data_IF_806941862228
#
_entry.id   IF_806941862228
#
_cell.length_a   1.000
_cell.length_b   1.000
_cell.length_c   1.000
_cell.angle_alpha   90.00
_cell.angle_beta   90.00
_cell.angle_gamma   90.00
#
_symmetry.space_group_name_H-M   'P 1'
#
loop_
_entity.id
_entity.type
_entity.pdbx_description
1 polymer ?
#
# COMPACT_ATOMS: atom_id res chain seq x y z
N UNK A 1 23.09 -28.30 -9.44
CA UNK A 1 24.31 -29.40 -10.13
C UNK A 1 24.23 -29.40 -11.87
N UNK A 2 23.68 -27.94 -12.12
CA UNK A 2 23.16 -27.74 -13.56
C UNK A 2 24.15 -26.54 -14.17
N UNK A 3 24.94 -25.64 -13.41
CA UNK A 3 25.70 -24.70 -14.08
C UNK A 3 26.82 -25.07 -14.48
N UNK A 4 27.82 -26.30 -14.43
CA UNK A 4 29.07 -26.97 -14.80
C UNK A 4 29.08 -26.90 -16.07
N UNK A 5 28.13 -27.29 -17.07
CA UNK A 5 28.22 -27.65 -18.24
C UNK A 5 28.48 -26.80 -19.65
N UNK A 6 28.60 -25.13 -19.75
CA UNK A 6 28.90 -24.56 -20.37
C UNK A 6 30.13 -23.53 -20.57
N UNK A 7 30.72 -23.79 -19.88
CA UNK A 7 32.21 -22.87 -20.06
C UNK A 7 33.02 -23.28 -21.05
N UNK A 8 32.18 -23.18 -22.19
CA UNK A 8 33.04 -22.94 -23.61
C UNK A 8 32.82 -22.27 -24.57
N UNK A 9 32.19 -21.27 -24.22
CA UNK A 9 31.84 -20.31 -25.08
C UNK A 9 32.39 -19.10 -24.54
N UNK A 10 32.70 -18.38 -25.93
CA UNK A 10 33.52 -16.26 -25.61
C UNK A 10 33.04 -15.86 -24.85
N UNK A 11 31.89 -15.87 -24.60
CA UNK A 11 30.82 -15.40 -23.84
C UNK A 11 31.15 -15.21 -22.29
N UNK A 12 32.17 -15.29 -21.46
CA UNK A 12 32.16 -14.96 -20.08
C UNK A 12 32.14 -14.06 -19.97
N UNK A 13 32.10 -12.57 -20.21
CA UNK A 13 31.90 -11.86 -19.48
C UNK A 13 30.44 -10.90 -19.55
N UNK A 14 29.37 -11.60 -20.13
CA UNK A 14 28.18 -11.24 -19.83
C UNK A 14 27.55 -12.00 -19.10
N UNK A 15 27.92 -13.75 -18.52
CA UNK A 15 27.40 -14.00 -17.49
C UNK A 15 27.70 -13.72 -16.13
N UNK A 16 28.70 -12.86 -15.97
CA UNK A 16 29.28 -12.73 -14.50
C UNK A 16 28.75 -11.18 -14.25
N UNK A 17 28.31 -10.01 -15.66
CA UNK A 17 27.93 -8.79 -15.54
C UNK A 17 26.37 -8.95 -15.35
N UNK A 18 25.62 -9.83 -15.60
CA UNK A 18 24.47 -10.77 -15.53
C UNK A 18 23.82 -10.85 -14.05
N UNK A 19 25.00 -11.71 -13.53
CA UNK A 19 24.92 -12.03 -12.28
C UNK A 19 25.26 -11.18 -10.83
N UNK A 20 25.91 -10.46 -11.23
CA UNK A 20 26.60 -9.54 -10.64
C UNK A 20 25.65 -8.18 -10.14
N UNK A 21 24.75 -8.32 -11.61
CA UNK A 21 24.02 -6.89 -11.38
C UNK A 21 22.30 -7.99 -10.57
N UNK A 22 22.27 -9.17 -11.13
CA UNK A 22 21.05 -9.70 -10.71
C UNK A 22 21.27 -10.04 -8.61
N UNK A 23 22.53 -10.46 -8.05
CA UNK A 23 23.14 -10.18 -6.99
C UNK A 23 22.34 -8.78 -5.97
N UNK A 24 23.11 -7.75 -6.60
CA UNK A 24 22.89 -6.29 -6.49
C UNK A 24 21.61 -5.92 -6.31
N UNK A 25 20.86 -6.52 -7.01
CA UNK A 25 18.83 -6.22 -7.63
C UNK A 25 18.23 -6.78 -5.75
N UNK A 26 19.00 -8.16 -5.69
CA UNK A 26 18.48 -8.89 -4.83
C UNK A 26 18.70 -8.71 -3.07
N UNK A 27 20.49 -7.84 -3.21
CA UNK A 27 20.36 -7.49 -1.88
C UNK A 27 19.93 -5.82 -1.94
N UNK A 28 19.39 -4.92 -2.69
CA UNK A 28 18.79 -4.05 -2.53
C UNK A 28 17.55 -4.05 -2.11
N UNK A 29 16.81 -5.49 -2.55
CA UNK A 29 15.63 -5.71 -2.56
C UNK A 29 15.30 -6.07 -0.68
N UNK A 30 16.25 -7.00 -0.48
CA UNK A 30 16.19 -6.95 1.13
C UNK A 30 16.41 -5.96 1.65
N UNK A 31 17.19 -5.11 1.44
CA UNK A 31 17.27 -4.07 2.51
C UNK A 31 16.13 -3.35 2.50
N UNK A 32 15.90 -2.78 1.60
CA UNK A 32 14.22 -2.27 1.58
C UNK A 32 13.15 -3.00 2.35
N UNK A 33 12.99 -4.29 2.11
CA UNK A 33 11.98 -5.32 2.96
C UNK A 33 12.46 -5.07 4.31
N UNK A 34 13.60 -4.55 4.67
CA UNK A 34 14.07 -4.70 6.48
C UNK A 34 13.50 -3.20 6.62
N UNK A 35 13.83 -2.12 6.14
CA UNK A 35 13.82 -1.16 5.77
C UNK A 35 12.28 -1.06 6.07
N UNK A 36 11.15 -1.03 5.64
CA UNK A 36 10.19 -1.40 5.43
C UNK A 36 9.52 -1.84 6.67
N UNK A 37 9.79 -3.00 7.05
CA UNK A 37 9.24 -3.91 8.40
C UNK A 37 9.69 -3.12 9.37
N UNK A 38 10.88 -2.38 9.68
CA UNK A 38 11.26 -1.71 10.70
C UNK A 38 10.45 -0.57 10.73
N UNK A 39 9.95 0.45 9.59
CA UNK A 39 9.26 1.40 9.10
C UNK A 39 7.76 1.24 9.84
N UNK A 40 7.91 -0.11 9.54
CA UNK A 40 5.76 -0.66 10.16
C UNK A 40 5.97 -0.46 11.30
N UNK A 41 7.05 -1.32 11.93
CA UNK A 41 7.12 -1.59 13.92
C UNK A 41 7.56 -0.30 14.21
N UNK A 42 7.92 0.62 14.11
CA UNK A 42 8.13 2.09 14.40
C UNK A 42 6.85 2.79 14.55
N UNK A 43 5.68 2.66 13.64
CA UNK A 43 4.85 3.80 13.59
C UNK A 43 4.14 3.96 15.12
N UNK A 44 4.66 5.69 15.35
CA UNK A 44 3.93 6.50 16.45
C UNK A 44 3.40 7.33 16.08
N UNK A 45 2.63 8.55 17.11
CA UNK A 45 2.38 9.61 16.72
C UNK A 45 3.17 10.43 16.40
N UNK A 46 4.13 10.11 16.83
CA UNK A 46 5.96 10.90 17.05
C UNK A 46 6.70 10.82 16.29
N UNK A 47 6.51 9.62 15.46
CA UNK A 47 7.63 8.97 14.31
C UNK A 47 6.88 8.52 13.25
N UNK A 48 6.46 8.58 12.35
CA UNK A 48 6.34 7.92 11.25
C UNK A 48 6.86 8.03 9.89
N UNK A 49 7.22 7.21 8.84
CA UNK A 49 7.96 7.20 7.66
C UNK A 49 7.00 7.43 6.95
N UNK A 50 5.79 6.72 6.95
CA UNK A 50 4.34 7.28 5.40
C UNK A 50 3.92 8.39 6.44
N UNK A 51 3.07 8.82 5.06
CA UNK A 51 2.31 9.92 5.10
C UNK A 51 1.37 9.80 3.93
N UNK A 52 0.24 10.38 4.19
CA UNK A 52 -1.31 9.55 3.44
C UNK A 52 -1.11 11.30 2.34
N UNK A 53 -1.54 11.34 1.30
CA UNK A 53 -1.61 12.26 0.21
C UNK A 53 -2.95 12.00 -0.50
N UNK A 54 -3.49 13.29 -0.78
CA UNK A 54 -5.11 13.35 -1.26
C UNK A 54 -5.12 13.46 -2.88
N UNK A 55 -5.76 12.50 -3.09
CA UNK A 55 -5.62 12.73 -5.11
C UNK A 55 -7.26 13.37 -4.87
N UNK A 56 -7.62 14.65 -5.58
CA UNK A 56 -9.21 14.97 -6.02
C UNK A 56 -10.07 14.09 -6.73
N UNK A 57 -11.31 13.74 -6.30
CA UNK A 57 -12.62 12.80 -7.09
C UNK A 57 -12.94 14.05 -7.95
N UNK A 58 -13.05 15.17 -8.88
CA UNK A 58 -13.66 15.65 -9.57
C UNK A 58 -15.01 15.16 -10.25
N UNK A 59 -16.59 15.91 -10.34
CA UNK A 59 -17.30 15.20 -10.83
C UNK A 59 -17.39 16.12 -12.13
N UNK A 60 -17.25 15.71 -13.60
CA UNK A 60 -16.38 16.04 -14.83
C UNK A 60 -17.74 17.01 -15.58
N UNK A 61 -18.83 17.07 -14.92
CA UNK A 61 -20.36 17.84 -14.70
C UNK A 61 -20.19 19.04 -14.46
N UNK A 62 -19.96 18.85 -13.52
CA UNK A 62 -20.04 19.97 -12.61
C UNK A 62 -18.91 20.64 -11.91
N UNK A 63 -17.77 20.11 -11.95
CA UNK A 63 -16.53 20.63 -12.15
C UNK A 63 -16.02 20.53 -9.67
N UNK A 64 -17.34 20.01 -9.72
CA UNK A 64 -16.99 19.86 -7.87
C UNK A 64 -16.23 18.82 -7.59
N UNK A 65 -15.63 18.54 -6.47
CA UNK A 65 -15.08 17.83 -5.64
C UNK A 65 -15.87 16.68 -5.00
N UNK A 66 -15.96 15.33 -5.41
CA UNK A 66 -16.41 14.28 -4.66
C UNK A 66 -16.40 13.47 -4.30
N UNK A 67 -15.19 13.66 -3.93
CA UNK A 67 -13.97 12.65 -3.64
C UNK A 67 -12.91 12.76 -3.33
N UNK A 68 -12.51 12.22 -2.23
CA UNK A 68 -10.54 12.30 -2.21
C UNK A 68 -9.86 10.26 -2.23
N UNK A 69 -8.82 10.23 -3.62
CA UNK A 69 -8.48 8.88 -3.25
C UNK A 69 -7.34 9.31 -2.15
N UNK A 70 -7.16 8.38 -1.22
CA UNK A 70 -6.18 8.01 0.07
C UNK A 70 -4.82 7.12 -0.67
N UNK A 71 -3.97 8.36 -0.66
CA UNK A 71 -2.26 7.98 -1.84
C UNK A 71 -0.97 7.57 -0.26
N UNK A 72 -1.08 6.55 0.13
CA UNK A 72 0.10 6.43 0.90
C UNK A 72 1.47 6.48 0.23
N UNK A 73 2.02 7.24 1.00
CA UNK A 73 3.63 7.71 0.36
C UNK A 73 4.97 7.30 1.77
N UNK A 74 5.90 6.74 0.82
CA UNK A 74 6.71 6.22 2.38
C UNK A 74 8.30 7.23 2.06
N UNK A 75 8.63 7.65 3.14
CA UNK A 75 9.79 8.53 3.24
C UNK A 75 10.60 8.37 3.94
N UNK A 76 11.73 6.73 3.30
CA UNK A 76 12.69 6.33 4.35
C UNK A 76 13.95 7.04 4.56
N UNK A 77 14.38 7.10 5.86
CA UNK A 77 15.16 7.65 5.77
C UNK A 77 16.80 7.63 5.61
N UNK A 78 16.66 6.01 5.07
CA UNK A 78 17.79 5.23 4.05
C UNK A 78 17.38 5.56 2.51
N UNK A 79 16.28 5.44 2.18
CA UNK A 79 15.74 5.50 0.57
C UNK A 79 15.53 6.42 0.24
N UNK A 80 15.19 7.53 0.59
CA UNK A 80 14.28 8.84 0.67
C UNK A 80 12.76 8.34 0.42
N UNK A 81 12.47 8.61 -0.69
CA UNK A 81 10.77 8.52 -1.46
C UNK A 81 11.10 7.45 -2.06
N UNK A 82 10.37 6.23 -1.61
CA UNK A 82 10.12 5.05 -2.36
C UNK A 82 9.16 5.69 -2.65
N UNK A 83 8.78 5.05 -4.04
CA UNK A 83 7.72 4.70 -4.99
C UNK A 83 6.74 3.67 -4.04
N UNK A 84 5.16 4.18 -4.61
CA UNK A 84 4.36 2.97 -3.72
C UNK A 84 4.04 1.75 -4.69
N UNK A 85 4.44 1.48 -6.02
CA UNK A 85 4.57 0.33 -6.68
C UNK A 85 5.58 -0.64 -6.27
N UNK A 86 6.76 -0.13 -5.55
CA UNK A 86 8.26 -0.83 -4.83
C UNK A 86 7.65 -1.63 -3.71
N UNK A 87 7.44 -0.27 -2.95
CA UNK A 87 7.06 -0.51 -1.22
C UNK A 87 5.40 -1.51 -1.54
N UNK A 88 4.70 -1.26 -1.48
CA UNK A 88 3.37 -2.29 -1.87
C UNK A 88 3.84 -3.54 -2.42
N UNK A 89 4.42 -3.71 -3.11
CA UNK A 89 4.86 -4.82 -3.94
C UNK A 89 5.46 -5.74 -2.74
N UNK A 90 6.28 -5.50 -2.24
CA UNK A 90 7.47 -5.63 -1.72
C UNK A 90 6.80 -6.58 -0.32
N UNK A 91 5.97 -5.31 0.16
CA UNK A 91 4.73 -5.74 1.73
C UNK A 91 3.77 -6.54 1.53
N UNK A 92 3.33 -6.62 -0.23
CA UNK A 92 2.33 -7.80 -0.59
C UNK A 92 3.17 -9.19 -0.49
N UNK A 93 4.35 -9.35 -1.22
CA UNK A 93 5.20 -10.57 -0.96
C UNK A 93 5.63 -11.11 -0.24
N UNK A 94 5.52 -10.09 1.04
CA UNK A 94 6.44 -10.68 2.26
C UNK A 94 5.46 -10.51 3.76
N UNK A 95 3.77 -10.20 3.15
CA UNK A 95 2.71 -10.56 4.65
C UNK A 95 2.59 -8.83 5.43
N UNK A 96 3.57 -7.91 5.00
CA UNK A 96 3.87 -6.66 5.83
C UNK A 96 2.53 -6.10 5.02
N UNK A 97 2.33 -6.10 4.12
CA UNK A 97 0.72 -5.53 3.74
C UNK A 97 -0.96 -5.62 4.61
N UNK A 98 -0.48 -5.95 5.68
CA UNK A 98 -1.73 -6.35 6.22
C UNK A 98 -1.40 -5.59 7.41
N UNK A 99 -0.63 -5.40 8.41
CA UNK A 99 -0.06 -4.27 9.22
C UNK A 99 -0.23 -2.91 8.61
N UNK A 100 0.43 -2.68 7.49
CA UNK A 100 0.35 -1.54 6.39
C UNK A 100 -0.80 -1.06 6.46
N UNK A 101 -2.13 -1.98 5.86
CA UNK A 101 -3.17 -1.99 5.16
C UNK A 101 -4.31 -1.14 6.88
N UNK A 102 -3.70 -2.00 7.90
CA UNK A 102 -4.07 -1.71 9.12
C UNK A 102 -4.05 -0.22 10.09
N UNK A 103 -3.08 0.32 9.43
CA UNK A 103 -2.22 1.33 9.80
C UNK A 103 -3.15 2.61 8.45
N UNK A 104 -3.45 1.79 7.32
CA UNK A 104 -3.96 3.17 6.25
C UNK A 104 -5.44 3.21 6.42
N UNK A 105 -6.48 2.11 6.99
CA UNK A 105 -7.39 2.36 7.42
C UNK A 105 -7.63 3.40 8.50
N UNK A 106 -6.82 3.24 9.73
CA UNK A 106 -6.92 3.77 10.91
C UNK A 106 -6.68 5.29 10.78
N UNK A 107 -5.45 5.93 9.92
CA UNK A 107 -4.99 6.89 9.55
C UNK A 107 -5.92 7.69 8.77
N UNK A 108 -6.67 6.87 7.28
CA UNK A 108 -7.62 7.46 6.87
C UNK A 108 -9.01 7.89 7.46
N UNK A 109 -9.46 7.20 8.35
CA UNK A 109 -10.46 7.67 9.02
C UNK A 109 -10.21 8.79 10.49
N UNK A 110 -9.11 8.90 10.66
CA UNK A 110 -8.50 9.84 11.74
C UNK A 110 -8.27 11.46 10.69
N UNK A 111 -7.47 11.50 9.67
CA UNK A 111 -7.87 12.20 8.42
C UNK A 111 -9.30 12.63 8.47
N UNK A 112 -10.14 12.03 7.43
CA UNK A 112 -11.71 12.34 7.25
C UNK A 112 -11.97 12.95 8.56
N UNK A 113 -12.01 12.71 9.62
CA UNK A 113 -12.50 13.41 10.84
C UNK A 113 -11.81 14.88 11.19
N UNK A 114 -10.84 15.04 11.40
CA UNK A 114 -10.12 16.14 11.11
C UNK A 114 -10.37 17.22 10.10
N UNK A 115 -10.64 16.67 8.83
CA UNK A 115 -11.28 17.40 7.40
C UNK A 115 -12.53 17.94 7.96
N UNK A 116 -13.47 17.24 8.66
CA UNK A 116 -14.82 17.32 9.06
C UNK A 116 -14.81 18.09 9.95
N UNK A 117 -14.07 18.06 10.87
CA UNK A 117 -14.05 19.10 12.16
C UNK A 117 -13.48 21.11 11.30
N UNK A 118 -12.62 20.84 10.30
CA UNK A 118 -12.37 21.62 9.68
C UNK A 118 -13.42 22.58 8.38
N UNK A 119 -14.22 21.68 8.76
CA UNK A 119 -15.64 22.28 7.63
C UNK A 119 -15.59 21.90 6.80
N UNK A 120 -14.82 20.89 6.24
CA UNK A 120 -14.99 19.87 4.85
C UNK A 120 -15.77 18.89 5.31
N UNK A 121 -17.27 18.72 4.75
CA UNK A 121 -18.49 17.90 4.11
C UNK A 121 -18.25 17.31 3.08
N UNK A 122 -19.27 15.90 3.33
CA UNK A 122 -19.68 15.89 2.17
C UNK A 122 -18.56 14.94 1.20
N UNK A 123 -17.53 14.74 1.41
CA UNK A 123 -16.39 13.98 0.74
C UNK A 123 -16.26 13.25 1.42
N UNK A 124 -16.57 11.83 0.16
CA UNK A 124 -15.90 10.50 0.34
C UNK A 124 -14.29 10.42 0.11
N UNK A 125 -13.66 9.47 1.18
CA UNK A 125 -11.95 8.94 1.05
C UNK A 125 -11.95 7.68 0.31
N UNK A 126 -11.54 7.39 -0.43
CA UNK A 126 -11.36 5.82 -1.15
C UNK A 126 -9.98 5.59 -0.82
N UNK A 127 -10.02 4.20 -0.14
CA UNK A 127 -8.42 3.59 -0.44
C UNK A 127 -8.49 2.41 -1.01
N UNK A 128 -7.53 2.03 -1.67
CA UNK A 128 -7.11 0.80 -2.40
C UNK A 128 -6.80 -0.27 -1.56
N UNK A 129 -7.23 -1.17 -1.86
CA UNK A 129 -6.97 -2.46 -1.18
C UNK A 129 -6.33 -3.60 -2.05
N UNK A 130 -5.32 -4.10 -1.36
CA UNK A 130 -4.62 -5.41 -2.18
C UNK A 130 -5.56 -6.74 -1.96
N UNK A 131 -5.57 -7.57 -2.92
CA UNK A 131 -6.41 -8.91 -2.78
C UNK A 131 -5.74 -9.78 -1.30
N UNK A 132 -5.20 -9.72 -0.74
CA UNK A 132 -4.08 -10.16 0.57
C UNK A 132 -5.11 -9.56 1.50
N UNK A 133 -5.76 -8.28 2.08
CA UNK A 133 -6.36 -7.78 2.39
C UNK A 133 -7.67 -7.55 2.55
N UNK A 134 -8.56 -7.99 1.74
CA UNK A 134 -9.60 -8.21 0.99
C UNK A 134 -10.13 -9.39 1.87
N UNK A 135 -9.45 -10.18 1.52
CA UNK A 135 -9.44 -11.84 2.21
C UNK A 135 -9.38 -11.82 3.58
N UNK A 136 -8.98 -10.90 4.02
CA UNK A 136 -8.83 -11.13 6.04
C UNK A 136 -10.06 -11.07 6.69
N UNK A 137 -10.28 -11.96 7.36
CA UNK A 137 -11.46 -12.12 8.24
C UNK A 137 -11.97 -10.85 8.97
N UNK A 138 -10.96 -10.08 9.26
CA UNK A 138 -11.07 -8.92 10.83
C UNK A 138 -11.25 -7.62 9.57
N UNK A 139 -11.07 -7.68 8.37
CA UNK A 139 -11.10 -6.20 7.53
C UNK A 139 -12.61 -5.91 7.46
N UNK A 140 -13.71 -6.40 8.08
CA UNK A 140 -14.76 -5.84 8.47
C UNK A 140 -14.86 -5.22 9.55
N UNK A 141 -14.56 -5.94 10.44
CA UNK A 141 -14.38 -5.23 12.08
C UNK A 141 -13.19 -3.74 12.31
N UNK A 142 -12.00 -3.99 11.33
CA UNK A 142 -11.00 -3.09 11.27
C UNK A 142 -11.60 -1.58 11.06
N UNK A 143 -12.15 -1.88 10.05
CA UNK A 143 -13.00 -0.66 9.20
C UNK A 143 -14.09 -0.16 10.08
N UNK A 144 -14.92 -0.84 10.83
CA UNK A 144 -15.60 -0.68 11.76
C UNK A 144 -15.54 -0.15 12.96
N UNK A 145 -14.59 -1.14 13.31
CA UNK A 145 -13.80 -0.08 14.85
C UNK A 145 -12.98 1.39 14.56
N UNK A 146 -12.67 1.64 13.29
CA UNK A 146 -11.91 2.32 13.15
C UNK A 146 -13.18 3.81 12.58
N UNK A 147 -14.23 3.53 12.15
CA UNK A 147 -15.02 4.38 11.65
C UNK A 147 -15.87 5.02 13.24
N UNK A 148 -15.74 4.33 14.55
CA UNK A 148 -16.71 4.18 15.59
C UNK A 148 -15.96 4.90 16.26
N UNK A 149 -14.34 4.78 16.29
CA UNK A 149 -13.66 5.50 16.91
C UNK A 149 -13.87 7.01 16.31
N UNK A 150 -13.63 6.92 15.33
CA UNK A 150 -13.58 8.85 14.86
C UNK A 150 -14.86 9.10 14.27
N UNK A 151 -16.31 8.60 15.48
CA UNK A 151 -17.95 9.15 15.08
C UNK A 151 -17.85 9.81 13.66
N UNK A 152 -17.59 8.49 12.48
CA UNK A 152 -17.69 8.45 11.16
C UNK A 152 -18.47 7.66 10.55
N UNK A 153 -19.43 7.57 8.98
CA UNK A 153 -20.46 6.90 8.08
C UNK A 153 -19.44 5.99 7.52
N UNK A 154 -20.42 4.82 7.43
CA UNK A 154 -19.92 4.26 6.23
C UNK A 154 -19.73 4.70 4.94
N UNK A 155 -20.69 5.65 4.67
CA UNK A 155 -20.64 6.41 3.55
C UNK A 155 -19.47 7.68 3.20
N UNK A 156 -18.37 7.83 4.23
CA UNK A 156 -17.33 8.65 4.48
C UNK A 156 -16.54 7.95 3.96
N UNK A 157 -16.38 6.81 4.11
CA UNK A 157 -15.10 5.54 3.32
C UNK A 157 -15.27 5.17 2.16
N UNK A 158 -14.37 4.99 0.96
CA UNK A 158 -14.90 4.18 -0.01
C UNK A 158 -13.54 2.88 0.02
N UNK A 159 -13.93 1.49 -0.31
CA UNK A 159 -12.69 0.62 -0.19
C UNK A 159 -12.86 0.23 -1.98
N UNK A 160 -11.34 0.73 -2.50
CA UNK A 160 -11.22 0.49 -3.97
C UNK A 160 -10.38 -0.92 -3.76
N UNK A 161 -10.85 -1.86 -4.99
CA UNK A 161 -10.10 -2.90 -5.50
C UNK A 161 -9.69 -2.67 -6.91
N UNK A 162 -8.78 -3.54 -7.39
CA UNK A 162 -8.35 -3.17 -8.71
C UNK A 162 -9.27 -4.67 -9.54
N UNK A 163 -9.03 -4.24 -10.87
CA UNK A 163 -9.56 -5.11 -11.63
C UNK A 163 -8.60 -6.49 -11.65
N UNK A 164 -7.17 -6.57 -11.51
CA UNK A 164 -7.08 -7.76 -11.09
C UNK A 164 -7.20 -8.90 -9.92
N UNK A 165 -7.46 -7.59 -8.83
CA UNK A 165 -7.61 -8.19 -7.53
C UNK A 165 -9.12 -8.69 -7.49
N UNK A 166 -10.34 -8.50 -7.70
CA UNK A 166 -11.43 -8.42 -8.08
C UNK A 166 -11.16 -10.08 -9.45
N UNK A 167 -10.44 -10.30 -9.85
CA UNK A 167 -10.46 -11.06 -10.98
C UNK A 167 -9.55 -12.28 -10.05
N UNK A 168 -9.13 -12.40 -8.91
CA UNK A 168 -7.90 -13.24 -8.18
C UNK A 168 -8.89 -14.41 -7.71
N UNK A 169 -10.07 -13.34 -7.22
CA UNK A 169 -11.13 -14.27 -5.54
C UNK A 169 -12.25 -13.41 -5.97
N UNK A 170 -12.91 -14.15 -7.08
CA UNK A 170 -14.47 -13.66 -7.60
C UNK A 170 -15.46 -13.74 -6.27
N UNK A 171 -15.33 -14.66 -5.85
CA UNK A 171 -16.19 -15.41 -5.04
C UNK A 171 -16.35 -14.53 -3.58
N UNK A 172 -15.41 -14.14 -3.12
CA UNK A 172 -14.75 -12.99 -1.98
C UNK A 172 -15.55 -11.75 -2.31
N UNK A 173 -15.05 -10.88 -3.66
CA UNK A 173 -15.39 -10.13 -4.21
C UNK A 173 -16.90 -9.66 -4.01
N UNK A 174 -17.59 -11.02 -4.39
CA UNK A 174 -19.27 -10.89 -4.42
C UNK A 174 -19.65 -11.07 -2.69
N UNK A 175 -19.02 -10.96 -1.77
CA UNK A 175 -20.07 -11.56 -0.84
C UNK A 175 -19.18 -9.67 0.50
N UNK A 176 -18.74 -8.85 -0.14
CA UNK A 176 -18.27 -7.95 0.50
C UNK A 176 -19.48 -6.93 -0.18
#
# INVERSE_FOLDING_TARGET
NTSIYHSKNPNRNNHQFYSSRMNAAAGERLQLENALRQAISSISPDACEFAMHFQPQIDARSGRIIGLEALMRWNSPRFGAVPPSRFITIAEETGLIQPLGDWLVWETCRMIHEMKLAGVRDVRVAINLSAQQIRHENLLMLVKGALDCYDLKPCDIELEITESTAMQSPEVTLAI
#
